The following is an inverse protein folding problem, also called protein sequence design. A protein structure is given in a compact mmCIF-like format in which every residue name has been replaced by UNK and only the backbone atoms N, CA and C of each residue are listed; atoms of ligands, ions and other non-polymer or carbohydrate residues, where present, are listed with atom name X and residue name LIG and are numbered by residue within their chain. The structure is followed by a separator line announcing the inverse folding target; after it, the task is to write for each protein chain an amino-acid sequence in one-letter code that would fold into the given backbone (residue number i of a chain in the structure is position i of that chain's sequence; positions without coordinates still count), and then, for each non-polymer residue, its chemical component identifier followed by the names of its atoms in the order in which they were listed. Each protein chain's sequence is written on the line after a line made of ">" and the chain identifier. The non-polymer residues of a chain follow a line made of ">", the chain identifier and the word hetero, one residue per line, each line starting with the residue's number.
data_IF_354614817332
#
_entry.id   IF_354614817332
#
_cell.length_a   1.000
_cell.length_b   1.000
_cell.length_c   1.000
_cell.angle_alpha   90.00
_cell.angle_beta   90.00
_cell.angle_gamma   90.00
#
_symmetry.space_group_name_H-M   'P 1'
#
loop_
_entity.id
_entity.type
_entity.pdbx_description
1 polymer ?
#
# COMPACT_ATOMS: atom_id res chain seq x y z
N UNK A 1 -20.10 -16.65 73.54
CA UNK A 1 -21.39 -16.30 72.28
C UNK A 1 -21.62 -15.09 71.80
N UNK A 2 -21.35 -14.90 70.12
CA UNK A 2 -22.06 -15.94 68.92
C UNK A 2 -20.94 -15.17 68.11
N UNK A 3 -20.75 -16.34 67.45
CA UNK A 3 -20.25 -16.12 65.80
C UNK A 3 -20.79 -15.32 65.22
N UNK A 4 -20.68 -14.40 63.58
CA UNK A 4 -21.57 -14.20 62.05
C UNK A 4 -20.97 -12.67 62.31
N UNK A 5 -20.21 -12.04 60.92
CA UNK A 5 -20.25 -12.64 59.70
C UNK A 5 -19.59 -11.78 59.02
N UNK A 6 -18.31 -11.25 58.13
CA UNK A 6 -17.81 -10.85 57.44
C UNK A 6 -18.22 -10.88 56.08
N UNK A 7 -19.44 -9.68 55.70
CA UNK A 7 -20.13 -9.13 54.44
C UNK A 7 -19.28 -8.53 53.85
N UNK A 8 -18.80 -9.48 52.82
CA UNK A 8 -18.23 -8.31 51.80
C UNK A 8 -18.87 -7.24 51.16
N UNK A 9 -18.54 -6.04 51.55
CA UNK A 9 -19.69 -4.43 50.42
C UNK A 9 -18.61 -4.86 48.84
N UNK A 10 -18.73 -5.90 48.04
CA UNK A 10 -18.19 -6.06 46.98
C UNK A 10 -19.03 -5.60 45.76
N UNK A 11 -20.03 -4.73 46.29
CA UNK A 11 -21.37 -3.89 45.13
C UNK A 11 -20.82 -2.59 45.15
N UNK A 12 -19.69 -2.18 45.29
CA UNK A 12 -19.55 -0.36 44.75
C UNK A 12 -18.25 -0.50 43.44
N UNK A 13 -18.06 -1.56 43.08
CA UNK A 13 -17.21 -1.67 41.59
C UNK A 13 -17.18 -1.99 40.38
N UNK A 14 -18.95 -2.92 40.74
CA UNK A 14 -19.67 -3.01 39.44
C UNK A 14 -20.60 -2.39 38.95
N UNK A 15 -21.15 -0.82 39.48
CA UNK A 15 -20.97 0.69 38.70
C UNK A 15 -21.01 1.07 37.48
N UNK A 16 -19.40 0.92 38.05
CA UNK A 16 -18.57 1.73 36.72
C UNK A 16 -18.17 1.55 35.98
N UNK A 17 -18.17 0.53 35.02
CA UNK A 17 -17.94 -0.12 33.56
C UNK A 17 -18.77 -0.19 32.52
N UNK A 18 -19.98 0.29 33.04
CA UNK A 18 -21.23 0.50 31.92
C UNK A 18 -21.56 1.18 31.30
N UNK A 19 -20.32 2.19 31.06
CA UNK A 19 -20.29 3.56 29.92
C UNK A 19 -18.92 3.46 29.21
N UNK A 20 -18.70 2.34 28.73
CA UNK A 20 -17.71 2.59 27.67
C UNK A 20 -18.25 2.33 25.70
N UNK A 21 -19.20 3.08 26.16
CA UNK A 21 -19.79 3.45 24.43
C UNK A 21 -18.66 4.03 24.02
N UNK A 22 -18.00 3.69 22.76
CA UNK A 22 -16.73 4.30 21.87
C UNK A 22 -17.16 6.05 22.11
N UNK A 23 -17.07 6.70 22.56
CA UNK A 23 -16.65 8.06 22.43
C UNK A 23 -16.46 8.86 21.17
N UNK A 24 -17.04 8.55 20.25
CA UNK A 24 -17.00 8.84 18.81
C UNK A 24 -16.76 10.77 18.98
N UNK A 25 -17.09 11.74 19.50
CA UNK A 25 -16.90 12.80 20.18
C UNK A 25 -15.66 13.18 20.68
N UNK A 26 -15.27 11.86 22.07
CA UNK A 26 -13.66 12.06 22.08
C UNK A 26 -13.09 11.68 21.52
N UNK A 27 -13.03 10.94 20.69
CA UNK A 27 -11.84 10.76 20.02
C UNK A 27 -12.31 12.38 18.49
N UNK A 28 -12.66 12.78 18.31
CA UNK A 28 -12.23 13.52 17.43
C UNK A 28 -12.38 14.99 18.05
N UNK A 29 -12.19 14.79 19.56
CA UNK A 29 -11.69 16.00 20.49
C UNK A 29 -10.40 15.73 20.61
N UNK A 30 -9.52 15.07 20.41
CA UNK A 30 -8.36 15.09 20.89
C UNK A 30 -7.13 15.40 19.33
N UNK A 31 -8.00 15.52 18.45
CA UNK A 31 -6.93 16.00 17.04
C UNK A 31 -7.88 16.70 16.04
N UNK A 32 -8.26 18.03 16.26
CA UNK A 32 -9.02 18.67 15.52
C UNK A 32 -8.19 19.52 14.42
N UNK A 33 -8.05 18.08 13.69
CA UNK A 33 -8.09 18.10 12.20
C UNK A 33 -9.07 19.32 11.09
N UNK A 34 -8.67 20.37 10.99
CA UNK A 34 -9.79 21.59 10.02
C UNK A 34 -10.55 21.02 9.30
N UNK A 35 -12.02 21.37 9.67
CA UNK A 35 -12.71 20.64 8.48
C UNK A 35 -12.32 20.74 6.90
N UNK A 36 -11.46 22.46 6.25
CA UNK A 36 -11.10 22.06 5.05
C UNK A 36 -10.26 20.95 4.72
N UNK A 37 -9.32 20.90 5.91
CA UNK A 37 -8.30 19.52 5.49
C UNK A 37 -8.86 18.18 5.72
N UNK A 38 -9.76 18.03 6.06
CA UNK A 38 -10.82 16.79 5.93
C UNK A 38 -11.28 16.98 4.45
N UNK A 39 -11.55 18.43 3.91
CA UNK A 39 -12.64 17.91 2.74
C UNK A 39 -11.41 17.82 1.73
N UNK A 40 -10.27 18.14 2.02
CA UNK A 40 -8.80 18.05 0.92
C UNK A 40 -8.63 16.93 1.04
N UNK A 41 -8.42 16.15 2.03
CA UNK A 41 -8.16 14.75 2.01
C UNK A 41 -8.91 13.35 1.85
N UNK A 42 -10.53 13.65 1.75
CA UNK A 42 -11.58 13.31 1.11
C UNK A 42 -10.97 13.69 -0.55
N UNK A 43 -11.29 14.69 -0.82
CA UNK A 43 -10.71 14.65 -2.41
C UNK A 43 -9.60 14.39 -3.22
N UNK A 44 -8.39 13.97 -2.08
CA UNK A 44 -7.33 13.07 -2.54
C UNK A 44 -7.53 11.76 -2.34
N UNK A 45 -8.15 11.06 -1.49
CA UNK A 45 -8.63 9.61 -1.72
C UNK A 45 -9.44 9.35 -2.50
N UNK A 46 -10.19 10.63 -3.37
CA UNK A 46 -11.50 10.32 -3.70
C UNK A 46 -10.78 9.70 -5.49
N UNK A 47 -9.30 10.82 -5.54
CA UNK A 47 -8.89 11.06 -6.73
C UNK A 47 -7.95 9.92 -6.72
N UNK A 48 -7.33 9.58 -6.04
CA UNK A 48 -6.23 8.02 -5.58
C UNK A 48 -7.19 6.98 -6.07
N UNK A 49 -8.48 6.64 -5.74
CA UNK A 49 -9.46 5.62 -6.02
C UNK A 49 -9.79 5.70 -7.51
N UNK A 50 -9.80 7.10 -7.98
CA UNK A 50 -9.48 7.39 -9.75
C UNK A 50 -8.49 6.85 -10.28
N UNK A 51 -7.45 7.22 -10.26
CA UNK A 51 -6.04 7.00 -10.41
C UNK A 51 -5.90 4.92 -10.70
N UNK A 52 -6.57 4.35 -8.77
CA UNK A 52 -5.86 3.12 -9.37
C UNK A 52 -7.27 2.47 -10.50
N UNK A 53 -8.44 3.41 -10.55
CA UNK A 53 -9.22 2.60 -11.71
C UNK A 53 -8.50 2.87 -13.37
N UNK A 54 -8.27 3.77 -13.56
CA UNK A 54 -7.51 4.27 -14.60
C UNK A 54 -6.26 3.44 -14.94
N UNK A 55 -5.45 2.91 -13.79
CA UNK A 55 -4.33 2.16 -13.49
C UNK A 55 -4.95 0.47 -13.95
N UNK A 56 -5.79 0.36 -13.36
CA UNK A 56 -6.32 -0.93 -13.68
C UNK A 56 -7.06 -0.87 -15.65
N UNK A 57 -7.58 0.15 -15.97
CA UNK A 57 -7.48 0.25 -16.97
C UNK A 57 -6.11 0.14 -18.43
N UNK A 58 -5.20 0.61 -17.97
CA UNK A 58 -3.30 0.56 -18.21
C UNK A 58 -3.16 -0.69 -17.95
N UNK A 59 -2.63 -1.08 -17.04
CA UNK A 59 -3.05 -3.13 -16.75
C UNK A 59 -3.67 -3.76 -17.86
N UNK A 60 -5.48 -3.55 -18.08
CA UNK A 60 -6.16 -4.13 -19.25
C UNK A 60 -5.12 -3.98 -20.67
N UNK A 61 -5.17 -2.86 -20.88
CA UNK A 61 -4.71 -2.23 -21.43
C UNK A 61 -3.52 -3.30 -22.64
N UNK A 62 -2.03 -3.26 -21.45
CA UNK A 62 -1.11 -4.16 -21.79
C UNK A 62 -1.80 -5.36 -22.47
N UNK A 63 -2.61 -6.05 -21.80
CA UNK A 63 -2.86 -7.65 -22.27
C UNK A 63 -3.92 -7.68 -23.45
N UNK A 64 -4.37 -6.65 -23.79
CA UNK A 64 -5.11 -6.74 -24.69
C UNK A 64 -4.21 -6.27 -26.20
N UNK A 65 -3.70 -5.23 -26.30
CA UNK A 65 -2.75 -4.47 -27.40
C UNK A 65 -1.73 -5.26 -27.46
N UNK A 66 -1.52 -5.60 -28.60
CA UNK A 66 -0.16 -5.58 -29.43
C UNK A 66 0.97 -4.10 -29.26
N UNK A 67 0.46 -2.86 -29.66
CA UNK A 67 0.82 -1.79 -29.94
C UNK A 67 1.09 -1.28 -28.46
N UNK A 68 0.19 -1.47 -27.46
CA UNK A 68 0.75 -0.25 -26.26
C UNK A 68 0.33 -1.16 -25.11
N UNK A 69 2.26 -2.00 -25.31
CA UNK A 69 2.63 -3.19 -24.22
C UNK A 69 3.61 -1.85 -23.45
N UNK A 70 3.46 -2.73 -22.64
CA UNK A 70 4.28 -1.86 -21.57
C UNK A 70 5.71 -2.14 -21.08
N UNK A 71 6.50 -0.96 -21.03
CA UNK A 71 7.97 -0.78 -21.10
C UNK A 71 8.55 0.20 -20.95
N UNK A 72 10.38 0.27 -21.18
CA UNK A 72 10.86 1.33 -21.03
C UNK A 72 9.82 2.92 -21.23
N UNK A 73 8.99 2.97 -22.37
CA UNK A 73 8.26 3.90 -22.40
C UNK A 73 7.46 4.25 -21.93
N UNK A 74 6.46 3.49 -21.28
CA UNK A 74 5.48 3.29 -20.20
C UNK A 74 6.52 4.00 -18.86
N UNK A 75 7.54 3.92 -19.14
CA UNK A 75 8.33 4.28 -17.49
C UNK A 75 8.72 5.86 -18.12
N UNK A 76 9.09 5.96 -18.91
CA UNK A 76 9.74 7.47 -19.54
C UNK A 76 8.01 8.09 -19.26
N UNK A 77 7.37 7.85 -19.70
CA UNK A 77 5.70 8.68 -19.67
C UNK A 77 5.81 8.92 -18.42
N UNK A 78 5.72 7.80 -17.34
CA UNK A 78 5.37 8.15 -16.49
C UNK A 78 6.19 9.14 -15.60
N UNK A 79 7.58 9.13 -15.86
CA UNK A 79 8.42 9.96 -15.05
C UNK A 79 8.08 11.64 -15.58
N UNK A 80 8.12 11.66 -16.82
CA UNK A 80 7.55 13.08 -18.06
C UNK A 80 6.12 13.56 -17.32
N UNK A 81 4.93 12.77 -16.80
CA UNK A 81 4.50 12.72 -16.77
C UNK A 81 4.09 13.56 -14.84
N UNK A 82 5.37 12.98 -14.26
CA UNK A 82 5.11 13.50 -12.63
C UNK A 82 5.95 15.02 -12.70
N UNK A 83 6.87 14.77 -13.64
CA UNK A 83 7.38 16.10 -14.14
C UNK A 83 6.69 17.53 -14.24
N UNK A 84 5.97 17.05 -15.18
CA UNK A 84 5.18 17.81 -15.44
C UNK A 84 4.47 18.54 -15.16
N UNK A 85 3.58 17.59 -13.65
CA UNK A 85 2.60 18.05 -12.82
C UNK A 85 3.78 18.76 -11.63
N UNK A 86 4.86 18.39 -11.42
CA UNK A 86 5.45 19.23 -10.29
C UNK A 86 5.98 20.74 -10.79
N UNK A 87 6.31 20.95 -12.16
CA UNK A 87 6.79 22.03 -13.42
C UNK A 87 5.31 22.76 -13.30
N UNK A 88 4.38 22.46 -13.40
CA UNK A 88 3.57 23.43 -13.63
C UNK A 88 2.58 24.13 -12.33
N UNK A 89 2.49 25.23 -12.08
CA UNK A 89 2.36 26.09 -10.88
C UNK A 89 0.94 25.90 -10.42
N UNK A 90 0.49 25.83 -9.32
CA UNK A 90 -0.76 25.57 -8.85
C UNK A 90 -1.82 26.48 -9.15
N UNK A 91 -2.49 26.69 -9.97
CA UNK A 91 -3.14 27.88 -10.62
C UNK A 91 -4.81 26.76 -11.15
N UNK A 92 -5.37 28.10 -11.28
CA UNK A 92 -6.83 27.19 -11.72
C UNK A 92 -6.72 26.98 -13.45
N UNK A 93 -6.19 28.07 -13.69
CA UNK A 93 -5.64 27.77 -15.21
C UNK A 93 -4.88 26.28 -15.80
N UNK A 94 -4.15 26.14 -14.82
CA UNK A 94 -3.00 24.93 -15.01
C UNK A 94 -3.66 23.55 -14.42
N UNK A 95 -4.47 23.73 -13.67
CA UNK A 95 -5.29 22.77 -12.91
C UNK A 95 -6.19 21.37 -13.86
N UNK A 96 -6.64 21.67 -14.72
CA UNK A 96 -6.96 20.51 -15.55
C UNK A 96 -5.80 19.94 -16.73
N UNK A 97 -5.20 20.73 -16.81
CA UNK A 97 -3.60 20.04 -17.27
C UNK A 97 -3.06 18.71 -16.30
N UNK A 98 -3.30 19.38 -15.10
CA UNK A 98 -2.25 18.58 -14.02
C UNK A 98 -3.26 17.46 -13.66
N UNK A 99 -4.75 17.66 -13.85
CA UNK A 99 -5.21 16.12 -13.26
C UNK A 99 -5.21 15.66 -14.75
N UNK A 100 -5.24 15.94 -15.71
CA UNK A 100 -4.76 14.93 -17.38
C UNK A 100 -3.58 14.25 -17.18
N UNK A 101 -2.23 14.78 -16.62
CA UNK A 101 -0.99 14.54 -16.58
C UNK A 101 -0.85 13.55 -15.11
N UNK A 102 -2.09 13.84 -14.01
CA UNK A 102 -1.75 12.71 -12.70
C UNK A 102 -2.88 11.24 -13.77
N UNK A 103 -3.75 12.06 -14.80
CA UNK A 103 -4.60 10.46 -15.03
C UNK A 103 -3.73 9.44 -16.37
N UNK A 104 -2.48 10.18 -17.27
CA UNK A 104 -1.76 9.80 -17.35
C UNK A 104 -0.90 9.05 -17.12
N UNK A 105 -0.13 9.54 -16.03
CA UNK A 105 0.59 9.14 -14.72
C UNK A 105 -0.20 7.71 -14.30
N UNK A 106 -1.39 7.63 -14.10
CA UNK A 106 -1.86 6.63 -13.41
C UNK A 106 -2.06 5.44 -14.45
N UNK A 107 -2.39 5.55 -16.30
CA UNK A 107 -2.79 4.75 -17.06
C UNK A 107 -0.80 4.34 -17.48
N UNK A 108 0.29 5.05 -17.10
CA UNK A 108 1.06 4.71 -17.64
C UNK A 108 1.91 3.62 -16.48
N UNK A 109 1.43 3.42 -15.40
CA UNK A 109 2.03 3.03 -14.11
C UNK A 109 1.14 1.89 -14.51
N UNK A 110 -0.22 1.79 -14.73
CA UNK A 110 -1.00 0.27 -14.85
C UNK A 110 -0.44 -0.12 -16.06
N UNK A 111 0.00 0.20 -17.28
CA UNK A 111 0.43 -0.26 -18.62
C UNK A 111 1.83 -0.87 -18.02
N UNK A 112 2.81 -0.35 -17.07
CA UNK A 112 4.60 -0.43 -16.66
C UNK A 112 4.06 -1.85 -15.95
N UNK A 113 2.73 -1.71 -14.99
CA UNK A 113 2.56 -3.04 -14.58
C UNK A 113 2.06 -4.26 -14.93
N UNK A 114 1.91 -4.18 -16.13
CA UNK A 114 1.08 -5.34 -17.17
C UNK A 114 2.08 -6.40 -17.62
N UNK A 115 3.05 -6.80 -17.53
CA UNK A 115 4.30 -7.55 -17.86
C UNK A 115 3.94 -8.20 -16.50
N UNK A 116 4.05 -7.78 -15.29
CA UNK A 116 4.16 -8.51 -13.93
C UNK A 116 2.55 -9.32 -13.66
N UNK A 117 1.68 -8.58 -14.20
CA UNK A 117 0.52 -8.33 -13.69
C UNK A 117 0.03 -9.84 -14.43
N UNK A 118 0.21 -10.06 -16.44
CA UNK A 118 0.42 -11.12 -17.06
C UNK A 118 0.18 -12.22 -16.76
N UNK A 119 2.19 -12.26 -16.05
CA UNK A 119 2.91 -13.36 -15.58
C UNK A 119 2.36 -13.87 -14.76
N UNK A 120 1.45 -13.16 -13.97
CA UNK A 120 0.69 -13.72 -12.50
C UNK A 120 -0.76 -14.36 -12.70
N UNK A 121 -1.38 -13.85 -13.68
CA UNK A 121 -2.59 -13.87 -14.26
C UNK A 121 -2.58 -15.44 -15.19
N UNK A 122 -1.09 -15.58 -15.61
CA UNK A 122 -1.02 -17.11 -16.43
C UNK A 122 -0.56 -18.34 -14.81
N UNK A 123 -0.05 -17.71 -14.09
CA UNK A 123 0.42 -18.83 -12.88
C UNK A 123 -0.42 -18.86 -11.92
N UNK A 124 -0.95 -17.69 -11.07
CA UNK A 124 -1.91 -17.79 -10.52
C UNK A 124 -2.59 -16.66 -9.84
N UNK A 125 -3.63 -17.09 -10.59
CA UNK A 125 -4.76 -15.16 -11.16
C UNK A 125 -5.70 -15.35 -9.72
N UNK A 126 -5.76 -16.19 -8.93
CA UNK A 126 -6.43 -16.27 -7.63
C UNK A 126 -5.57 -14.74 -6.60
N UNK A 127 -3.80 -14.87 -6.77
CA UNK A 127 -3.46 -14.12 -6.31
C UNK A 127 -3.23 -12.78 -6.38
N UNK A 128 -3.61 -12.26 -7.65
CA UNK A 128 -3.79 -11.03 -8.54
C UNK A 128 -5.08 -10.20 -7.22
N UNK A 129 -6.32 -10.76 -7.13
CA UNK A 129 -7.23 -10.41 -6.32
C UNK A 129 -6.99 -10.62 -4.54
N UNK A 130 -6.28 -11.25 -4.31
CA UNK A 130 -5.86 -11.34 -3.19
C UNK A 130 -4.50 -10.49 -2.59
N UNK A 131 -4.02 -10.14 -3.56
CA UNK A 131 -3.00 -8.82 -2.97
C UNK A 131 -3.74 -7.83 -3.35
N UNK A 132 -4.36 -7.32 -4.44
CA UNK A 132 -5.43 -6.12 -4.24
C UNK A 132 -6.04 -5.73 -3.37
N UNK A 133 -6.62 -6.71 -2.43
CA UNK A 133 -7.73 -6.47 -1.35
C UNK A 133 -6.64 -6.31 -0.07
N UNK A 134 -5.46 -7.08 0.15
CA UNK A 134 -4.38 -7.22 1.12
C UNK A 134 -3.82 -5.61 0.52
N UNK A 135 -3.53 -4.70 -0.11
CA UNK A 135 -2.77 -3.57 -0.38
C UNK A 135 -3.71 -2.80 0.15
N UNK A 136 -4.92 -3.05 -0.27
CA UNK A 136 -6.16 -1.74 0.18
C UNK A 136 -6.65 -2.00 1.96
N UNK A 137 -6.46 -2.92 2.46
CA UNK A 137 -6.58 -3.49 3.86
C UNK A 137 -5.18 -2.54 4.73
N UNK A 138 -3.96 -3.00 4.21
CA UNK A 138 -3.10 -2.24 4.62
C UNK A 138 -2.86 -0.72 4.18
N UNK A 139 -2.97 -0.53 2.76
CA UNK A 139 -2.85 0.94 2.77
C UNK A 139 -3.75 1.38 3.52
N UNK A 140 -5.26 1.20 3.81
CA UNK A 140 -6.66 1.94 4.60
C UNK A 140 -5.81 1.66 6.10
N UNK A 141 -5.59 1.18 6.41
CA UNK A 141 -4.91 0.79 8.00
C UNK A 141 -3.91 1.91 8.25
N UNK A 142 -2.79 1.67 7.67
CA UNK A 142 -1.58 2.56 7.95
C UNK A 142 -1.81 3.95 7.95
N UNK A 143 -2.84 4.33 6.30
CA UNK A 143 -3.35 6.23 6.40
C UNK A 143 -4.41 6.35 7.61
N UNK A 144 -5.43 5.22 8.34
CA UNK A 144 -5.96 6.09 9.13
C UNK A 144 -5.05 5.86 10.46
N UNK A 145 -4.20 5.25 10.74
CA UNK A 145 -3.56 4.94 11.84
C UNK A 145 -2.58 6.65 11.69
N UNK A 146 -2.07 6.97 10.47
CA UNK A 146 -1.67 8.44 10.17
C UNK A 146 -3.06 9.52 10.65
N UNK A 147 -3.30 9.29 10.61
CA UNK A 147 -4.91 10.05 10.87
C UNK A 147 -4.89 9.91 12.54
N UNK A 148 -4.71 9.46 13.24
CA UNK A 148 -4.98 9.13 14.62
C UNK A 148 -3.63 10.03 15.35
N UNK A 149 -2.69 9.74 14.18
CA UNK A 149 -0.97 9.74 15.11
C UNK A 149 -1.04 11.39 15.52
N UNK A 150 -0.60 11.86 16.63
CA UNK A 150 0.28 12.89 16.91
C UNK A 150 1.41 13.09 16.33
N UNK A 151 1.21 14.46 15.39
CA UNK A 151 2.37 15.39 14.85
C UNK A 151 3.59 15.55 15.37
N UNK A 152 4.50 14.62 15.11
CA UNK A 152 5.96 14.29 15.10
C UNK A 152 7.18 14.93 14.62
N UNK A 153 8.13 14.61 14.75
CA UNK A 153 9.25 15.29 14.14
C UNK A 153 9.51 14.37 12.12
N UNK A 154 8.56 15.49 11.07
CA UNK A 154 8.93 15.02 9.91
C UNK A 154 10.10 14.25 9.29
N UNK A 155 10.99 15.37 9.56
CA UNK A 155 12.04 15.55 9.13
C UNK A 155 13.05 14.67 8.93
N UNK A 156 13.21 14.03 10.53
CA UNK A 156 13.31 12.62 10.34
C UNK A 156 12.94 11.25 9.66
N UNK A 157 11.91 11.58 9.48
CA UNK A 157 11.26 10.43 9.10
C UNK A 157 11.33 10.19 8.09
N UNK A 158 11.45 11.11 7.24
CA UNK A 158 11.52 11.66 6.01
C UNK A 158 13.30 11.20 5.59
N UNK A 159 13.84 11.82 5.89
CA UNK A 159 15.41 11.26 5.93
C UNK A 159 15.91 9.83 6.08
N UNK A 160 15.07 9.43 6.88
CA UNK A 160 15.09 7.60 7.52
C UNK A 160 14.55 6.86 6.29
N UNK A 161 13.22 7.32 5.86
CA UNK A 161 12.34 6.75 5.03
C UNK A 161 13.78 6.45 3.10
N UNK A 162 13.83 7.83 3.24
CA UNK A 162 14.33 8.82 1.88
C UNK A 162 15.43 7.46 1.49
N UNK A 163 16.63 7.24 2.72
CA UNK A 163 17.69 6.41 3.28
C UNK A 163 17.34 5.53 2.69
N UNK A 164 16.51 4.54 3.55
CA UNK A 164 16.27 3.08 3.37
C UNK A 164 15.44 2.84 1.43
N UNK A 165 15.15 4.07 1.20
CA UNK A 165 14.69 3.89 -0.44
C UNK A 165 15.83 3.65 -1.18
N UNK A 166 16.69 4.87 -0.88
CA UNK A 166 18.21 4.95 -1.39
C UNK A 166 18.97 3.46 -1.38
N UNK A 167 19.01 2.98 -0.40
CA UNK A 167 19.37 1.45 0.21
C UNK A 167 18.99 0.29 -1.26
N UNK A 168 17.78 0.28 -0.83
CA UNK A 168 17.14 -0.60 -1.59
C UNK A 168 17.10 -0.68 -3.17
N UNK A 169 17.36 0.86 -3.89
CA UNK A 169 17.46 0.86 -5.35
C UNK A 169 18.85 0.56 -5.20
N UNK A 170 19.80 1.03 -4.63
CA UNK A 170 21.38 0.36 -4.62
C UNK A 170 21.34 -0.95 -4.93
N UNK A 171 20.98 -1.55 -4.07
CA UNK A 171 20.63 -2.97 -3.56
C UNK A 171 19.68 -3.90 -4.38
N UNK A 172 18.89 -3.26 -5.10
CA UNK A 172 17.96 -3.73 -6.76
C UNK A 172 19.50 -3.18 -8.05
N UNK A 173 19.92 -2.71 -7.90
CA UNK A 173 20.97 -2.30 -8.96
C UNK A 173 22.13 -3.37 -8.57
N UNK A 174 22.74 -3.56 -7.43
CA UNK A 174 23.65 -4.78 -7.58
C UNK A 174 23.07 -5.85 -7.33
N UNK A 175 21.74 -6.86 -7.26
CA UNK A 175 21.29 -7.40 -7.39
C UNK A 175 21.35 -8.04 -9.47
N UNK A 176 21.36 -7.44 -9.96
CA UNK A 176 20.94 -7.30 -11.30
C UNK A 176 22.38 -8.48 -11.42
N UNK A 177 23.55 -7.67 -11.29
CA UNK A 177 25.17 -8.44 -11.11
C UNK A 177 25.20 -9.83 -9.79
N UNK A 178 24.28 -9.65 -8.99
CA UNK A 178 24.69 -11.11 -8.01
C UNK A 178 23.75 -11.90 -8.58
N UNK A 179 21.62 -11.75 -8.64
CA UNK A 179 21.50 -12.70 -8.70
C UNK A 179 20.88 -13.31 -7.68
N UNK A 180 20.82 -12.74 -6.77
CA UNK A 180 20.51 -13.44 -5.01
C UNK A 180 18.89 -13.84 -5.27
N UNK A 181 18.58 -14.43 -4.88
CA UNK A 181 17.12 -15.07 -4.27
C UNK A 181 16.62 -14.34 -2.78
N UNK A 182 18.02 -14.36 -2.10
CA UNK A 182 17.73 -14.10 -0.92
C UNK A 182 17.67 -12.61 -0.76
N UNK A 183 18.79 -11.56 -1.42
CA UNK A 183 18.55 -10.17 -1.60
C UNK A 183 17.10 -10.12 -2.07
N UNK A 184 16.76 -10.39 -3.27
CA UNK A 184 15.02 -10.10 -3.99
C UNK A 184 14.51 -10.38 -2.73
N UNK A 185 14.24 -11.23 -1.93
CA UNK A 185 13.25 -11.30 -0.59
C UNK A 185 13.50 -10.46 0.32
N UNK A 186 14.73 -10.38 0.82
CA UNK A 186 14.88 -8.78 2.05
C UNK A 186 14.40 -7.33 1.08
N UNK A 187 14.48 -7.36 -0.38
CA UNK A 187 14.01 -6.11 -0.93
C UNK A 187 12.43 -5.94 -0.76
N UNK A 188 12.15 -7.20 -1.00
CA UNK A 188 10.59 -7.13 -0.87
C UNK A 188 10.00 -6.96 0.81
N UNK A 189 10.06 -7.86 1.35
CA UNK A 189 9.51 -7.16 2.90
C UNK A 189 10.31 -6.04 3.58
N UNK A 190 11.61 -5.78 3.26
CA UNK A 190 12.20 -4.40 3.90
C UNK A 190 11.34 -3.59 3.12
N UNK A 191 11.55 -3.56 1.34
CA UNK A 191 10.80 -2.50 0.75
C UNK A 191 8.71 -2.25 1.24
N UNK A 192 8.23 -3.60 1.51
CA UNK A 192 6.94 -3.25 1.94
C UNK A 192 7.05 -2.47 3.26
N UNK A 193 7.54 -2.98 4.33
CA UNK A 193 7.95 -1.84 5.32
C UNK A 193 8.00 -0.33 5.39
N UNK A 194 8.74 -0.20 4.56
CA UNK A 194 9.16 1.13 3.96
C UNK A 194 7.93 1.96 3.58
N UNK A 195 7.55 1.27 2.17
CA UNK A 195 6.33 2.32 1.72
C UNK A 195 5.23 2.18 2.81
N UNK A 196 5.00 1.16 3.87
CA UNK A 196 3.49 0.86 4.80
C UNK A 196 4.20 2.59 5.69
N UNK A 197 5.49 3.07 5.60
CA UNK A 197 6.27 4.43 6.83
C UNK A 197 5.56 5.16 5.68
N UNK A 198 6.10 5.19 4.28
CA UNK A 198 5.95 6.39 3.50
C UNK A 198 4.35 6.56 3.81
N UNK A 199 3.10 5.23 3.56
CA UNK A 199 1.98 6.05 3.72
C UNK A 199 1.58 6.67 5.29
N UNK A 200 2.29 6.16 6.29
CA UNK A 200 2.11 7.40 7.20
C UNK A 200 2.75 8.70 7.18
N UNK A 201 4.41 8.77 6.81
CA UNK A 201 4.55 10.20 6.35
C UNK A 201 3.71 11.03 5.42
N UNK A 202 3.52 10.35 4.01
CA UNK A 202 2.62 11.66 2.66
C UNK A 202 1.65 11.76 3.46
N UNK A 203 0.41 10.96 4.16
CA UNK A 203 -0.58 10.87 5.19
C UNK A 203 -0.50 12.20 5.54
N UNK A 204 0.38 12.13 6.69
CA UNK A 204 0.32 13.17 7.62
C UNK A 204 1.12 14.84 6.82
N UNK A 205 2.19 14.09 6.00
CA UNK A 205 2.58 15.24 5.17
C UNK A 205 1.48 16.20 4.48
N UNK A 206 0.50 15.58 3.78
CA UNK A 206 -0.83 16.51 3.44
C UNK A 206 -1.37 16.78 4.26
N UNK A 207 -1.88 16.12 5.86
CA UNK A 207 -2.43 16.81 6.56
C UNK A 207 -1.77 18.45 6.65
N UNK A 208 -0.67 18.61 7.05
CA UNK A 208 0.50 19.58 7.60
C UNK A 208 0.46 20.39 6.20
N UNK A 209 0.11 20.10 5.02
CA UNK A 209 0.35 21.07 4.52
C UNK A 209 -1.18 21.66 4.04
N UNK A 210 -1.92 20.71 4.42
CA UNK A 210 -3.34 21.27 3.67
C UNK A 210 -3.94 22.69 4.62
N UNK A 211 -3.23 22.56 6.71
CA UNK A 211 -3.44 22.83 7.49
C UNK A 211 -2.39 24.60 7.23
N UNK A 212 -1.24 24.52 6.43
CA UNK A 212 -1.26 25.64 6.07
C UNK A 212 -1.24 26.01 5.29
N UNK A 213 -2.56 25.97 4.48
CA UNK A 213 -3.11 26.59 3.26
C UNK A 213 -3.13 25.81 1.65
N UNK A 214 -1.58 25.14 2.04
CA UNK A 214 -0.99 24.22 0.51
C UNK A 214 -2.38 23.40 0.28
N UNK A 215 -2.85 23.29 -0.56
CA UNK A 215 -4.30 22.24 -0.84
C UNK A 215 -3.99 21.57 -2.44
N UNK A 216 -2.83 20.78 -2.56
CA UNK A 216 -2.31 20.35 -3.92
C UNK A 216 -2.78 19.35 -4.19
N UNK A 217 -3.82 18.41 -4.61
CA UNK A 217 -4.65 17.57 -4.77
C UNK A 217 -4.11 16.59 -5.37
N UNK A 218 -3.63 17.18 -6.77
CA UNK A 218 -2.95 16.33 -7.92
C UNK A 218 -1.45 15.94 -7.15
N UNK A 219 -0.51 16.77 -6.38
CA UNK A 219 0.54 16.63 -6.12
C UNK A 219 0.34 15.06 -5.21
N UNK A 220 0.16 15.97 -3.92
CA UNK A 220 -0.65 14.68 -3.01
C UNK A 220 -1.24 13.12 -3.59
N UNK A 221 -1.90 13.22 -4.48
CA UNK A 221 -2.47 12.32 -4.64
C UNK A 221 -1.02 11.34 -5.81
N UNK A 222 -0.36 11.97 -6.48
CA UNK A 222 0.98 11.41 -7.13
C UNK A 222 1.69 10.25 -6.00
N UNK A 223 1.75 11.41 -4.93
CA UNK A 223 2.65 11.23 -3.36
C UNK A 223 1.95 9.43 -2.66
N UNK A 224 0.90 9.65 -2.39
CA UNK A 224 -0.03 8.58 -2.32
C UNK A 224 -0.01 7.18 -2.95
N UNK A 225 -0.45 7.43 -4.32
CA UNK A 225 -0.82 7.07 -5.67
C UNK A 225 0.57 5.49 -5.75
N UNK A 226 1.85 6.27 -5.53
CA UNK A 226 2.96 6.03 -5.49
C UNK A 226 3.38 4.78 -4.87
N UNK A 227 2.84 5.26 -3.74
CA UNK A 227 3.22 4.32 -2.36
C UNK A 227 2.07 3.23 -2.26
N UNK A 228 0.97 2.97 -2.92
CA UNK A 228 -0.17 2.25 -3.17
C UNK A 228 0.30 1.27 -4.18
N UNK A 229 0.98 1.95 -5.60
CA UNK A 229 1.35 0.83 -6.03
C UNK A 229 2.50 0.26 -5.98
N UNK A 230 3.23 0.62 -4.83
CA UNK A 230 4.65 0.18 -4.21
C UNK A 230 4.27 -1.15 -3.38
N UNK A 231 3.81 -0.69 -2.35
CA UNK A 231 2.99 -1.77 -1.83
C UNK A 231 2.18 -2.97 -2.62
N UNK A 232 1.23 -2.43 -3.38
CA UNK A 232 0.81 -4.02 -4.41
C UNK A 232 2.01 -4.50 -5.12
N UNK A 233 2.77 -3.91 -5.46
CA UNK A 233 3.89 -4.61 -6.08
C UNK A 233 4.78 -5.98 -5.37
N UNK A 234 4.78 -5.02 -4.13
CA UNK A 234 5.70 -6.14 -3.10
C UNK A 234 4.45 -7.28 -2.69
N UNK A 235 3.40 -6.80 -2.22
CA UNK A 235 2.46 -8.30 -1.62
C UNK A 235 2.07 -8.51 -2.45
N UNK A 236 2.29 -8.76 -4.29
CA UNK A 236 1.69 -9.36 -5.09
C UNK A 236 2.86 -10.12 -5.45
N UNK A 237 4.03 -10.29 -5.30
CA UNK A 237 5.31 -10.87 -5.45
C UNK A 237 5.57 -11.50 -4.13
N UNK A 238 5.39 -11.19 -2.86
CA UNK A 238 5.13 -11.84 -1.84
C UNK A 238 3.98 -12.90 -1.98
N UNK A 239 3.19 -12.66 -2.30
CA UNK A 239 2.10 -13.90 -2.36
C UNK A 239 1.85 -15.09 -3.57
N UNK A 240 3.04 -14.63 -4.87
CA UNK A 240 3.35 -15.32 -5.90
C UNK A 240 4.52 -16.14 -5.44
N UNK A 241 5.42 -15.52 -4.73
CA UNK A 241 6.24 -16.94 -4.27
C UNK A 241 5.86 -17.56 -2.99
N UNK A 242 4.60 -17.32 -2.67
CA UNK A 242 4.53 -17.95 -1.20
C UNK A 242 3.18 -19.58 -1.73
N UNK A 243 2.53 -18.94 -3.07
CA UNK A 243 1.80 -19.91 -4.11
C UNK A 243 2.67 -20.98 -4.70
N UNK A 244 3.81 -20.30 -5.24
CA UNK A 244 4.62 -21.25 -6.10
C UNK A 244 5.52 -22.44 -4.78
N UNK A 245 5.85 -21.61 -3.71
CA UNK A 245 6.42 -22.52 -2.61
C UNK A 245 5.37 -23.67 -2.20
N UNK A 246 4.08 -23.64 -1.95
CA UNK A 246 2.98 -24.40 -2.20
C UNK A 246 2.38 -25.23 -2.54
N UNK A 247 2.45 -24.64 -4.00
CA UNK A 247 2.92 -25.78 -5.17
C UNK A 247 3.90 -26.86 -5.10
N UNK A 248 4.82 -26.55 -5.15
CA UNK A 248 6.73 -27.09 -4.99
C UNK A 248 6.18 -28.53 -4.08
N UNK A 249 5.88 -27.81 -2.99
CA UNK A 249 5.49 -29.11 -1.66
C UNK A 249 4.37 -29.80 -1.88
N UNK A 250 3.12 -29.52 -2.11
CA UNK A 250 2.19 -30.48 -2.68
C UNK A 250 2.24 -31.10 -3.41
N UNK A 251 3.09 -30.66 -4.82
CA UNK A 251 3.94 -31.99 -5.67
C UNK A 251 4.56 -32.85 -5.04
N UNK A 252 5.68 -32.82 -4.38
CA UNK A 252 6.66 -33.31 -3.53
C UNK A 252 5.92 -34.41 -2.77
N UNK A 253 4.96 -33.80 -2.17
CA UNK A 253 4.26 -34.88 -1.00
C UNK A 253 3.98 -35.73 -1.83
N UNK A 254 2.94 -35.24 -3.12
CA UNK A 254 2.37 -36.45 -4.22
C UNK A 254 2.90 -37.62 -4.72
N UNK A 255 4.19 -36.80 -4.74
CA UNK A 255 5.06 -38.01 -5.46
C UNK A 255 5.79 -38.91 -4.83
N UNK A 256 5.76 -38.58 -3.28
CA UNK A 256 6.18 -39.72 -1.83
C UNK A 256 4.87 -40.47 -1.93
N UNK A 257 3.23 -39.99 -2.55
CA UNK A 257 2.42 -40.65 -1.78
C UNK A 257 2.31 -41.44 -2.75
N UNK A 258 2.46 -41.26 -4.35
CA UNK A 258 2.45 -42.11 -5.13
C UNK A 258 3.47 -43.39 -5.11
N UNK A 259 4.85 -43.01 -4.46
CA UNK A 259 5.87 -44.14 -4.34
C UNK A 259 5.61 -45.05 -3.37
N UNK A 260 4.93 -44.80 -2.24
CA UNK A 260 4.73 -45.22 -0.79
C UNK A 260 3.48 -46.43 -1.32
N UNK A 261 2.44 -45.83 -2.08
CA UNK A 261 1.36 -46.82 -2.98
C UNK A 261 1.88 -47.69 -3.73
N UNK A 262 3.10 -47.44 -4.55
CA UNK A 262 3.24 -48.88 -5.64
C UNK A 262 3.94 -49.75 -4.93
N UNK A 263 4.75 -49.47 -3.45
CA UNK A 263 5.64 -50.27 -3.03
C UNK A 263 4.56 -51.28 -2.38
N UNK A 264 3.45 -50.66 -1.91
CA UNK A 264 2.33 -51.57 -0.90
C UNK A 264 2.09 -52.61 -2.00
N UNK A 265 2.19 -52.39 -3.33
CA UNK A 265 1.18 -52.93 -4.58
C UNK A 265 2.58 -54.44 -4.57
N UNK A 266 3.12 -54.50 -4.18
CA UNK A 266 4.13 -55.35 -4.66
C UNK A 266 4.71 -56.08 -3.51
N UNK A 267 4.05 -55.70 -2.28
CA UNK A 267 4.21 -56.71 -1.01
C UNK A 267 3.17 -58.00 -0.64
#
# INVERSE_FOLDING_TARGET
>A
MSFFGRSMDADSEYGRFRQSGFNFEALKATQAISSATQHHLVKVYATLAGCSAIAAVGARTHLYSYWLRGGMLSGLLCFLSVMGVLALPHNKATAPMRYGLLSLFAFCQGLSLGPLIETILDFYPRVLVTALVSTTLVFASFSMSALFSRRRSWFFLGGLLGSGLSILCWSSLLNVWVQSVALFRAELYIGLALFCGYVIYDTQLIIEKAELGYRDIPGDCISLFTDLIGMFIRILAILADQEEKKRKRSRHNEYHRRERSSSRQWE
#
